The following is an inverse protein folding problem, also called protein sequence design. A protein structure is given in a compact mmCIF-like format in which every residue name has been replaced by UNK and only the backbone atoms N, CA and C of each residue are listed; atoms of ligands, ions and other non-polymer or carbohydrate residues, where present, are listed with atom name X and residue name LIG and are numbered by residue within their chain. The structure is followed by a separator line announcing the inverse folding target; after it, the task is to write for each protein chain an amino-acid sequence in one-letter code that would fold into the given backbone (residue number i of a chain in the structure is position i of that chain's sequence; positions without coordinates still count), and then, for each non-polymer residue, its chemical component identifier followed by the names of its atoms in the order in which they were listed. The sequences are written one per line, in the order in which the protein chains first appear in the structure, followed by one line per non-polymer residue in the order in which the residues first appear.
data_IF_861982388154
#
_entry.id   IF_861982388154
#
_cell.length_a   1.000
_cell.length_b   1.000
_cell.length_c   1.000
_cell.angle_alpha   90.00
_cell.angle_beta   90.00
_cell.angle_gamma   90.00
#
_symmetry.space_group_name_H-M   'P 1'
#
loop_
_entity.id
_entity.type
_entity.pdbx_description
1 polymer ?
#
# COMPACT_ATOMS: atom_id res chain seq x y z
N UNK A 1 -13.17 7.27 28.18
CA UNK A 1 -13.56 8.21 26.90
C UNK A 1 -13.15 7.48 25.69
N UNK A 2 -13.81 7.41 25.03
CA UNK A 2 -14.32 6.72 23.51
C UNK A 2 -13.36 7.47 22.13
N UNK A 3 -11.56 6.94 22.98
CA UNK A 3 -11.00 7.77 21.67
C UNK A 3 -10.32 6.14 20.67
N UNK A 4 -10.20 5.38 20.91
CA UNK A 4 -9.69 4.42 20.23
C UNK A 4 -10.49 4.14 18.99
N UNK A 5 -11.70 4.62 18.68
CA UNK A 5 -12.58 4.02 17.36
C UNK A 5 -12.10 5.05 16.85
N UNK A 6 -11.89 6.73 17.16
CA UNK A 6 -11.97 8.04 16.36
C UNK A 6 -10.46 7.62 15.92
N UNK A 7 -9.50 7.46 16.49
CA UNK A 7 -8.06 7.26 16.14
C UNK A 7 -7.67 6.20 15.03
N UNK A 8 -8.48 5.13 15.64
CA UNK A 8 -8.88 4.23 14.86
C UNK A 8 -9.79 4.06 12.70
N UNK A 9 -10.00 5.15 13.26
CA UNK A 9 -11.54 5.02 12.43
C UNK A 9 -10.52 5.94 11.41
N UNK A 10 -9.76 7.42 11.62
CA UNK A 10 -8.23 8.09 11.46
C UNK A 10 -7.68 7.66 10.61
N UNK A 11 -6.87 6.27 11.08
CA UNK A 11 -5.73 5.32 10.30
C UNK A 11 -6.64 4.65 9.65
N UNK A 12 -7.58 4.35 9.48
CA UNK A 12 -8.42 3.52 8.37
C UNK A 12 -8.43 3.82 7.16
N UNK A 13 -9.12 5.58 7.35
CA UNK A 13 -9.17 6.48 6.37
C UNK A 13 -8.00 6.70 5.66
N UNK A 14 -6.61 7.07 6.40
CA UNK A 14 -5.66 6.87 6.40
C UNK A 14 -4.99 5.95 5.17
N UNK A 15 -4.81 4.90 5.80
CA UNK A 15 -4.98 3.41 5.41
C UNK A 15 -5.52 3.46 3.68
N UNK A 16 -6.65 3.40 3.98
CA UNK A 16 -7.39 3.20 2.05
C UNK A 16 -6.23 4.35 1.19
N UNK A 17 -5.68 5.02 1.73
CA UNK A 17 -4.93 5.95 0.75
C UNK A 17 -3.42 6.15 0.33
N UNK A 18 -3.03 5.56 1.83
CA UNK A 18 -1.71 5.16 2.24
C UNK A 18 -0.92 3.94 2.91
N UNK A 19 -1.72 2.60 3.08
CA UNK A 19 -1.87 1.82 2.79
C UNK A 19 -1.62 0.94 1.41
N UNK A 20 -0.21 -0.14 1.74
CA UNK A 20 -0.04 -0.71 0.17
C UNK A 20 -1.13 -0.93 -0.52
N UNK A 21 -1.12 -0.17 -1.89
CA UNK A 21 -2.07 0.11 -2.72
C UNK A 21 -2.44 -1.57 -3.20
N UNK A 22 -3.16 -2.37 -2.59
CA UNK A 22 -3.98 -3.54 -2.96
C UNK A 22 -5.05 -2.46 -4.57
N UNK A 23 -4.41 -2.73 -5.73
CA UNK A 23 -4.80 -2.05 -6.77
C UNK A 23 -6.74 -2.21 -6.82
N UNK A 24 -7.10 -1.21 -6.55
CA UNK A 24 -8.30 -0.76 -6.10
C UNK A 24 -8.99 -1.62 -7.74
N UNK A 25 -10.60 -2.37 -7.29
CA UNK A 25 -10.85 -3.63 -8.24
C UNK A 25 -11.70 -2.37 -9.14
N UNK A 26 -11.31 -1.91 -10.31
CA UNK A 26 -11.32 -1.64 -10.99
C UNK A 26 -10.84 -1.28 -12.54
N UNK A 27 -10.04 -2.18 -13.17
CA UNK A 27 -9.58 -2.49 -14.45
C UNK A 27 -8.18 -1.95 -14.33
N UNK A 28 -8.17 -0.52 -13.59
CA UNK A 28 -6.66 -0.16 -14.09
C UNK A 28 -5.52 -0.87 -13.93
N UNK A 29 -5.44 -2.23 -12.84
CA UNK A 29 -4.66 -2.92 -12.50
C UNK A 29 -4.49 -3.72 -13.79
N UNK A 30 -5.42 -4.11 -14.65
CA UNK A 30 -5.23 -4.74 -16.02
C UNK A 30 -4.32 -4.26 -17.04
N UNK A 31 -4.38 -2.71 -16.84
CA UNK A 31 -3.48 -2.30 -17.94
C UNK A 31 -2.34 -2.08 -17.45
N UNK A 32 -1.65 -2.24 -16.50
CA UNK A 32 -0.59 -1.98 -15.52
C UNK A 32 0.49 -2.71 -16.52
N UNK A 33 1.97 -3.03 -16.51
CA UNK A 33 2.78 -3.86 -17.37
C UNK A 33 3.04 -4.72 -16.54
N UNK A 34 3.41 -6.06 -17.03
CA UNK A 34 3.03 -7.39 -15.67
C UNK A 34 4.47 -7.47 -15.15
N UNK A 35 5.12 -6.90 -15.67
CA UNK A 35 6.64 -6.67 -14.88
C UNK A 35 6.56 -5.39 -13.66
N UNK A 36 5.88 -4.69 -13.72
CA UNK A 36 5.43 -3.87 -12.76
C UNK A 36 4.62 -4.10 -11.55
N UNK A 37 3.18 -5.08 -11.88
CA UNK A 37 2.65 -5.85 -11.17
C UNK A 37 3.50 -7.32 -9.99
N UNK A 38 4.78 -7.36 -10.64
CA UNK A 38 5.29 -8.32 -10.01
C UNK A 38 6.47 -7.55 -9.07
N UNK A 39 6.89 -6.36 -9.69
CA UNK A 39 7.43 -5.48 -8.85
C UNK A 39 6.84 -5.21 -7.29
N UNK A 40 5.79 -4.24 -7.28
CA UNK A 40 5.14 -3.72 -6.69
C UNK A 40 4.76 -5.22 -5.62
N UNK A 41 4.59 -6.39 -5.72
CA UNK A 41 4.55 -7.67 -4.88
C UNK A 41 5.50 -7.54 -4.44
N UNK A 42 6.74 -8.15 -4.81
CA UNK A 42 8.40 -8.40 -4.35
C UNK A 42 8.52 -6.78 -3.47
N UNK A 43 8.77 -5.60 -4.08
CA UNK A 43 8.69 -4.41 -3.02
C UNK A 43 8.03 -4.42 -1.42
N UNK A 44 6.83 -4.97 -1.99
CA UNK A 44 5.50 -5.28 -0.73
C UNK A 44 6.04 -6.01 0.14
N UNK A 45 6.01 -7.42 -0.13
CA UNK A 45 7.00 -8.19 0.58
C UNK A 45 8.23 -7.99 1.60
N UNK A 46 8.82 -6.95 0.82
CA UNK A 46 10.38 -6.44 1.40
C UNK A 46 9.82 -5.30 2.59
N UNK A 47 8.98 -4.68 2.53
CA UNK A 47 8.02 -3.59 2.98
C UNK A 47 7.35 -4.28 4.41
N UNK A 48 6.67 -5.30 4.05
CA UNK A 48 6.13 -6.01 5.37
C UNK A 48 7.26 -6.45 6.00
N UNK A 49 8.22 -7.03 5.51
CA UNK A 49 9.28 -7.61 6.21
C UNK A 49 9.90 -7.09 7.23
N UNK A 50 9.72 -5.68 6.96
CA UNK A 50 10.27 -4.09 7.94
C UNK A 50 9.31 -3.80 8.94
N UNK A 51 8.21 -4.31 8.17
CA UNK A 51 7.04 -3.78 8.79
C UNK A 51 7.15 -4.65 10.21
N UNK A 52 7.37 -6.29 10.13
CA UNK A 52 7.42 -7.42 11.04
C UNK A 52 8.88 -7.03 12.24
N UNK A 53 10.05 -5.86 11.62
CA UNK A 53 11.01 -5.83 12.48
C UNK A 53 10.41 -4.81 13.53
N UNK A 54 9.27 -4.01 13.21
CA UNK A 54 8.85 -2.77 13.84
C UNK A 54 9.09 -1.59 13.12
N UNK A 55 9.67 -1.62 12.33
CA UNK A 55 10.35 -0.52 11.33
C UNK A 55 8.86 0.01 10.93
N UNK A 56 9.19 1.53 10.36
CA UNK A 56 7.37 2.18 9.81
C UNK A 56 7.86 1.79 8.63
N UNK A 57 6.72 1.02 8.11
CA UNK A 57 6.28 0.47 6.63
C UNK A 57 6.15 1.85 5.45
N UNK A 58 6.26 2.62 4.73
CA UNK A 58 6.32 3.27 3.58
C UNK A 58 6.20 2.34 2.20
N UNK A 59 5.59 3.80 1.17
CA UNK A 59 5.46 3.74 -0.12
C UNK A 59 6.36 3.10 -1.01
N UNK A 60 6.48 2.09 -1.78
CA UNK A 60 7.69 1.83 -2.31
C UNK A 60 7.30 2.55 -4.16
N UNK A 61 8.39 2.35 -4.60
CA UNK A 61 8.97 3.02 -5.93
C UNK A 61 8.24 2.15 -6.96
N UNK A 62 7.74 1.15 -7.16
CA UNK A 62 7.11 0.29 -8.14
C UNK A 62 5.45 0.47 -7.88
N UNK A 63 4.83 1.13 -6.24
CA UNK A 63 3.83 1.88 -6.21
C UNK A 63 3.48 3.18 -7.00
N UNK A 64 4.77 3.67 -6.51
CA UNK A 64 4.78 5.42 -7.49
C UNK A 64 4.29 5.32 -8.53
N UNK A 65 5.53 4.18 -9.01
CA UNK A 65 5.67 4.09 -10.86
C UNK A 65 4.18 3.66 -11.16
N UNK A 66 3.60 2.81 -10.84
CA UNK A 66 1.96 2.45 -10.95
C UNK A 66 0.99 3.48 -11.12
N UNK A 67 1.27 4.74 -9.64
CA UNK A 67 0.22 5.64 -9.58
C UNK A 67 0.53 6.65 -10.73
N UNK A 68 1.88 7.11 -11.48
CA UNK A 68 2.23 7.79 -12.44
C UNK A 68 1.99 7.08 -13.84
N UNK A 69 1.13 5.82 -14.09
CA UNK A 69 0.67 5.13 -15.47
C UNK A 69 -0.69 5.56 -15.67
#
# INVERSE_FOLDING_TARGET
MNTPTMEKGISDIVGVFCDPIIVFPGGWGEDLPEWLKSAITLERLIENIKALKGEEMTGTDAEACAYLY
#
